data_IF_660276454361
#
_entry.id   IF_660276454361
#
_cell.length_a   1.000
_cell.length_b   1.000
_cell.length_c   1.000
_cell.angle_alpha   90.00
_cell.angle_beta   90.00
_cell.angle_gamma   90.00
#
_symmetry.space_group_name_H-M   'P 1'
#
loop_
_entity.id
_entity.type
_entity.pdbx_description
1 polymer ?
#
# COMPACT_ATOMS: atom_id res chain seq x y z
N UNK A 1 15.82 10.00 -14.25
CA UNK A 1 16.27 8.63 -14.53
C UNK A 1 16.91 8.58 -14.99
N UNK A 2 18.47 7.24 -14.70
CA UNK A 2 19.23 6.53 -15.52
C UNK A 2 18.86 5.45 -16.06
N UNK A 3 18.85 5.63 -17.51
CA UNK A 3 18.57 4.04 -18.44
C UNK A 3 18.27 3.21 -17.79
N UNK A 4 18.94 2.64 -17.06
CA UNK A 4 19.00 0.99 -16.29
C UNK A 4 17.98 1.43 -15.22
N UNK A 5 17.33 2.41 -14.86
CA UNK A 5 16.03 2.41 -13.77
C UNK A 5 14.91 2.16 -14.94
N UNK A 6 15.08 2.72 -15.97
CA UNK A 6 14.00 2.91 -16.99
C UNK A 6 13.68 1.52 -17.77
N UNK A 7 15.01 0.79 -18.14
CA UNK A 7 14.84 -0.55 -18.44
C UNK A 7 14.09 -1.59 -17.09
N UNK A 8 14.88 -1.33 -16.20
CA UNK A 8 14.47 -2.55 -15.40
C UNK A 8 12.53 -2.21 -14.99
N UNK A 9 12.39 -0.94 -14.87
CA UNK A 9 10.82 -0.63 -14.88
C UNK A 9 10.16 -1.37 -16.26
N UNK A 10 11.01 -1.28 -17.32
CA UNK A 10 9.70 -1.70 -18.12
C UNK A 10 9.98 -3.29 -18.52
N UNK A 11 11.38 -4.08 -17.98
CA UNK A 11 11.39 -5.27 -17.81
C UNK A 11 10.13 -5.60 -16.23
N UNK A 12 9.77 -5.22 -15.10
CA UNK A 12 9.37 -4.92 -14.20
C UNK A 12 7.71 -5.12 -14.91
N UNK A 13 7.15 -4.32 -15.78
CA UNK A 13 5.67 -4.44 -16.29
C UNK A 13 5.53 -5.61 -17.01
N UNK A 14 6.65 -5.90 -17.38
CA UNK A 14 6.11 -6.68 -18.84
C UNK A 14 6.28 -8.42 -17.48
N UNK A 15 7.11 -8.30 -16.80
CA UNK A 15 7.11 -9.91 -15.91
C UNK A 15 5.63 -9.78 -15.18
N UNK A 16 5.01 -8.73 -14.82
CA UNK A 16 3.53 -8.60 -14.24
C UNK A 16 2.73 -9.61 -15.22
N UNK A 17 3.16 -9.45 -16.57
CA UNK A 17 1.91 -9.17 -17.44
C UNK A 17 1.51 -11.35 -17.75
N UNK A 18 2.33 -12.41 -17.35
CA UNK A 18 1.49 -13.91 -17.57
C UNK A 18 1.37 -14.18 -15.94
N UNK A 19 1.24 -13.19 -14.69
CA UNK A 19 0.80 -13.34 -13.84
C UNK A 19 -0.91 -13.18 -13.73
N UNK A 20 -1.39 -12.14 -14.49
CA UNK A 20 -2.62 -11.74 -14.73
C UNK A 20 -3.34 -12.48 -15.42
N UNK A 21 -2.66 -13.55 -16.34
CA UNK A 21 -3.63 -15.29 -16.70
C UNK A 21 -4.25 -16.14 -15.80
N UNK A 22 -3.63 -15.89 -14.47
CA UNK A 22 -4.31 -16.67 -13.64
C UNK A 22 -6.00 -15.99 -12.99
N UNK A 23 -6.55 -16.96 -12.69
CA UNK A 23 -7.92 -16.65 -12.91
C UNK A 23 -7.44 -16.42 -11.37
N UNK A 24 -8.74 -15.14 -10.47
CA UNK A 24 -8.96 -14.86 -9.30
C UNK A 24 -9.34 -15.89 -8.34
N UNK A 25 -9.70 -17.03 -8.77
CA UNK A 25 -10.20 -18.08 -7.72
C UNK A 25 -8.86 -18.73 -7.08
N UNK A 26 -7.93 -19.04 -8.20
CA UNK A 26 -7.07 -19.79 -8.41
C UNK A 26 -5.39 -18.85 -7.41
N UNK A 27 -5.69 -17.48 -6.46
CA UNK A 27 -4.99 -16.74 -5.94
C UNK A 27 -4.81 -17.17 -4.86
N UNK A 28 -5.03 -18.42 -4.37
CA UNK A 28 -4.45 -19.25 -3.08
C UNK A 28 -3.27 -19.53 -3.31
N UNK A 29 -2.88 -20.41 -4.10
CA UNK A 29 -1.69 -21.09 -4.42
C UNK A 29 -0.53 -20.03 -4.40
N UNK A 30 -0.39 -18.85 -5.54
CA UNK A 30 0.34 -17.88 -6.24
C UNK A 30 0.15 -17.19 -4.54
N UNK A 31 -0.48 -16.51 -4.04
CA UNK A 31 -0.13 -16.01 -2.72
C UNK A 31 0.26 -16.31 -1.35
N UNK A 32 0.00 -17.89 -1.17
CA UNK A 32 1.08 -18.70 -0.50
C UNK A 32 2.32 -18.95 -0.80
N UNK A 33 3.14 -18.95 -1.94
CA UNK A 33 3.98 -18.63 -2.34
C UNK A 33 5.01 -17.63 -2.42
N UNK A 34 3.95 -16.59 -2.55
CA UNK A 34 4.27 -15.00 -2.38
C UNK A 34 4.87 -14.77 -0.82
N UNK A 35 3.78 -15.06 0.24
CA UNK A 35 4.09 -15.18 1.22
C UNK A 35 5.02 -15.68 2.17
N UNK A 36 5.34 -16.58 1.93
CA UNK A 36 6.47 -17.48 2.22
C UNK A 36 7.79 -17.18 1.81
N UNK A 37 7.95 -16.76 0.57
CA UNK A 37 9.26 -16.31 0.04
C UNK A 37 9.44 -14.34 1.17
N UNK A 38 8.38 -13.93 1.16
CA UNK A 38 8.47 -12.74 1.99
C UNK A 38 9.19 -12.91 2.96
N UNK A 39 8.48 -13.64 3.88
CA UNK A 39 8.71 -14.18 5.38
C UNK A 39 10.17 -15.22 5.34
N UNK A 40 10.74 -15.59 4.70
CA UNK A 40 12.26 -16.04 4.59
C UNK A 40 12.85 -15.02 4.08
N UNK A 41 12.86 -13.59 3.25
CA UNK A 41 13.23 -12.33 3.00
C UNK A 41 13.94 -11.76 3.81
N UNK A 42 12.53 -11.51 4.23
CA UNK A 42 12.20 -10.63 6.04
C UNK A 42 13.89 -11.04 6.99
N UNK A 43 13.68 -12.09 7.24
CA UNK A 43 14.40 -13.20 8.53
C UNK A 43 15.95 -13.06 7.63
N UNK A 44 16.29 -13.41 7.01
CA UNK A 44 17.60 -12.90 6.14
C UNK A 44 17.48 -11.84 5.98
N UNK A 45 17.30 -10.79 6.04
CA UNK A 45 17.47 -9.29 5.72
C UNK A 45 17.74 -8.97 7.29
N UNK A 46 16.95 -9.75 8.42
CA UNK A 46 17.25 -8.93 10.23
C UNK A 46 18.56 -9.99 10.22
N UNK A 47 18.44 -11.60 9.88
CA UNK A 47 20.45 -11.82 10.34
C UNK A 47 21.45 -11.17 10.10
N UNK A 48 21.40 -10.95 8.39
CA UNK A 48 22.04 -10.38 7.52
C UNK A 48 22.65 -9.25 8.21
N UNK A 49 21.86 -7.89 8.24
CA UNK A 49 21.66 -6.67 9.02
C UNK A 49 22.67 -6.57 10.26
N UNK A 50 22.05 -7.84 11.55
CA UNK A 50 22.51 -7.35 13.00
C UNK A 50 23.54 -8.02 12.93
N UNK A 51 24.06 -9.16 12.25
CA UNK A 51 25.28 -10.11 12.20
C UNK A 51 26.46 -8.78 11.47
N UNK A 52 25.95 -8.11 10.60
CA UNK A 52 26.85 -7.42 10.24
C UNK A 52 26.98 -6.03 10.92
N UNK A 53 26.04 -5.38 11.80
CA UNK A 53 26.51 -4.26 12.33
C UNK A 53 26.53 -4.51 13.93
N UNK A 54 26.87 -5.58 14.47
CA UNK A 54 27.55 -6.24 15.53
C UNK A 54 26.14 -6.30 16.37
N UNK A 55 25.17 -5.79 16.66
CA UNK A 55 24.11 -5.56 17.22
C UNK A 55 22.69 -5.71 16.49
N UNK A 56 21.53 -5.10 17.10
CA UNK A 56 20.44 -4.14 16.81
C UNK A 56 20.61 -2.76 16.50
N UNK A 57 21.81 -2.71 16.10
CA UNK A 57 21.88 -1.00 16.04
C UNK A 57 21.57 0.15 17.05
N UNK A 58 21.73 1.79 17.08
CA UNK A 58 21.65 2.26 17.57
C UNK A 58 20.24 2.98 17.85
N UNK A 59 19.27 2.94 16.98
CA UNK A 59 18.17 3.40 17.20
C UNK A 59 16.92 2.51 18.30
N UNK A 60 17.73 1.59 18.40
CA UNK A 60 17.22 0.86 19.67
C UNK A 60 17.46 1.32 20.82
N UNK A 61 18.11 1.98 21.18
CA UNK A 61 18.78 2.70 22.22
C UNK A 61 18.96 4.19 22.11
N UNK A 62 19.11 4.63 20.91
CA UNK A 62 19.05 6.82 21.13
C UNK A 62 18.54 6.86 20.25
N UNK A 63 17.33 7.18 19.87
CA UNK A 63 16.52 7.42 18.42
C UNK A 63 16.80 9.07 18.60
N UNK A 64 17.31 9.59 19.46
CA UNK A 64 17.54 11.02 19.27
C UNK A 64 18.94 11.54 18.33
N UNK A 65 19.61 10.91 18.82
CA UNK A 65 21.00 11.11 18.38
C UNK A 65 21.00 10.81 16.92
N UNK A 66 20.41 10.13 16.33
CA UNK A 66 20.20 9.41 14.75
C UNK A 66 19.46 10.04 14.00
N UNK A 67 18.24 10.20 14.55
CA UNK A 67 17.65 11.48 13.82
C UNK A 67 17.72 13.13 13.71
N UNK A 68 18.71 13.48 14.66
CA UNK A 68 18.48 14.82 15.14
C UNK A 68 17.56 15.62 15.23
N UNK A 69 16.19 15.26 15.83
CA UNK A 69 14.66 15.28 16.22
C UNK A 69 15.12 15.21 17.57
N UNK A 70 14.38 16.34 18.16
CA UNK A 70 14.26 16.24 19.91
C UNK A 70 12.71 15.24 20.03
N UNK A 71 12.37 14.23 21.06
CA UNK A 71 11.48 13.83 20.89
C UNK A 71 10.21 15.17 21.18
N UNK A 72 9.11 14.95 20.96
CA UNK A 72 8.23 15.77 20.70
C UNK A 72 7.65 15.64 22.12
N UNK A 73 7.92 16.70 22.86
CA UNK A 73 6.82 16.69 24.37
C UNK A 73 5.57 17.47 24.67
N UNK A 74 4.62 17.06 25.89
CA UNK A 74 3.62 17.08 25.70
C UNK A 74 2.98 17.33 24.20
N UNK A 75 1.47 18.19 24.11
CA UNK A 75 0.47 18.35 23.25
C UNK A 75 1.00 17.48 21.78
N UNK A 76 2.29 18.28 21.46
CA UNK A 76 2.81 18.09 20.24
C UNK A 76 3.72 16.24 20.41
N UNK A 77 3.44 15.49 21.48
CA UNK A 77 3.64 14.27 21.41
C UNK A 77 2.73 13.34 20.66
N UNK A 78 1.28 14.02 21.44
CA UNK A 78 -0.44 13.44 21.15
C UNK A 78 -0.69 13.53 19.40
N UNK A 79 -0.45 14.73 19.43
CA UNK A 79 -0.54 15.19 17.89
C UNK A 79 0.37 13.97 16.96
N UNK A 80 1.41 14.22 17.06
CA UNK A 80 2.64 13.25 16.47
C UNK A 80 2.07 11.62 16.53
N UNK A 81 1.55 11.70 17.51
CA UNK A 81 1.11 9.80 17.57
C UNK A 81 0.11 10.05 16.72
N UNK A 82 -1.46 10.50 17.00
CA UNK A 82 -2.22 10.58 15.94
C UNK A 82 -1.54 10.58 14.46
N UNK A 83 -0.84 11.77 14.16
CA UNK A 83 -0.21 11.47 12.52
C UNK A 83 0.46 10.41 12.41
N UNK A 84 0.67 9.71 13.47
CA UNK A 84 1.22 8.12 12.88
C UNK A 84 0.43 7.01 12.69
N UNK A 85 -0.53 7.28 13.59
CA UNK A 85 -1.76 6.57 13.08
C UNK A 85 -2.70 6.60 12.11
N UNK A 86 -2.82 7.59 12.19
CA UNK A 86 -3.71 8.38 10.61
C UNK A 86 -2.51 8.05 9.32
N UNK A 87 -1.11 8.14 9.22
CA UNK A 87 -0.37 7.89 8.20
C UNK A 87 -0.65 6.24 7.79
N UNK A 88 -0.52 5.76 9.16
CA UNK A 88 -0.76 3.72 8.62
C UNK A 88 -2.29 3.43 8.18
N UNK A 89 -3.12 4.21 8.86
CA UNK A 89 -3.68 3.70 8.67
C UNK A 89 -4.14 3.63 6.68
N UNK A 90 -3.55 5.04 6.44
CA UNK A 90 -3.49 5.58 5.10
C UNK A 90 -3.16 5.20 4.26
N UNK A 91 -2.19 4.38 4.73
CA UNK A 91 -0.72 3.27 3.65
C UNK A 91 -1.97 2.09 3.23
N UNK A 92 -2.84 1.59 4.22
CA UNK A 92 -3.23 0.21 3.83
C UNK A 92 -4.57 0.52 3.14
N UNK A 93 -5.12 1.85 3.61
CA UNK A 93 -6.72 2.53 3.17
C UNK A 93 -6.91 1.64 1.74
N UNK A 94 -6.27 1.86 0.50
CA UNK A 94 -6.45 1.40 -0.97
C UNK A 94 -6.75 -0.07 -0.76
N UNK A 95 -5.55 -0.34 0.45
CA UNK A 95 -6.66 -2.13 0.37
C UNK A 95 -7.53 -2.89 1.08
N UNK A 96 -8.17 -1.95 1.95
CA UNK A 96 -9.34 -2.05 2.69
C UNK A 96 -10.30 -2.10 1.43
N UNK A 97 -10.52 -1.50 0.19
CA UNK A 97 -11.01 -0.87 -1.03
C UNK A 97 -11.36 -2.32 -1.46
N UNK A 98 -10.07 -2.95 -2.17
CA UNK A 98 -9.95 -4.48 -2.53
C UNK A 98 -10.14 -5.37 -2.09
N UNK A 99 -10.33 -5.48 -0.70
CA UNK A 99 -10.71 -6.19 0.21
C UNK A 99 -12.33 -7.06 -0.16
N UNK A 100 -13.05 -6.12 -0.67
CA UNK A 100 -14.47 -6.80 -0.75
C UNK A 100 -14.28 -7.45 -2.02
N UNK A 101 -13.58 -7.63 -2.84
CA UNK A 101 -13.20 -7.80 -4.27
C UNK A 101 -12.59 -9.54 -3.42
N UNK A 102 -11.95 -9.62 -2.76
CA UNK A 102 -11.63 -11.42 -2.27
C UNK A 102 -12.52 -12.25 -1.21
N UNK A 103 -13.12 -10.99 -0.36
CA UNK A 103 -13.87 -11.78 0.56
C UNK A 103 -15.05 -12.41 0.18
N UNK A 104 -15.28 -11.76 -1.67
CA UNK A 104 -16.99 -12.40 -1.93
C UNK A 104 -16.24 -13.73 -2.54
N UNK A 105 -15.54 -14.31 -2.65
CA UNK A 105 -14.87 -15.43 -2.96
C UNK A 105 -14.40 -16.56 -1.60
N UNK A 106 -14.82 -15.89 -0.54
CA UNK A 106 -15.17 -16.58 1.15
C UNK A 106 -15.86 -17.66 0.87
N UNK A 107 -15.67 -18.97 1.78
CA UNK A 107 -16.66 -20.37 1.80
C UNK A 107 -17.86 -19.79 2.79
N UNK A 108 -17.31 -18.93 3.58
CA UNK A 108 -18.64 -18.72 4.96
C UNK A 108 -17.93 -17.08 5.07
N UNK A 109 -18.81 -16.63 5.85
CA UNK A 109 -18.82 -15.09 5.84
C UNK A 109 -18.29 -14.40 7.40
N UNK A 110 -17.88 -15.55 7.85
CA UNK A 110 -17.02 -15.10 9.13
C UNK A 110 -15.71 -15.89 8.64
N UNK A 111 -15.25 -16.51 7.73
CA UNK A 111 -14.12 -16.63 7.65
C UNK A 111 -12.41 -15.34 7.46
N UNK A 112 -13.31 -14.45 6.84
CA UNK A 112 -12.16 -13.37 6.86
C UNK A 112 -12.11 -12.67 8.07
N UNK A 113 -13.13 -12.45 8.98
CA UNK A 113 -12.92 -12.07 9.82
C UNK A 113 -11.37 -11.94 11.14
N UNK A 114 -11.28 -13.23 10.94
CA UNK A 114 -10.52 -13.99 12.14
C UNK A 114 -8.92 -13.61 11.22
N UNK A 115 -8.78 -13.75 10.18
CA UNK A 115 -7.79 -13.23 9.56
C UNK A 115 -7.46 -11.76 9.15
N UNK A 116 -8.20 -11.00 9.48
CA UNK A 116 -8.17 -9.46 9.38
C UNK A 116 -7.80 -8.68 11.13
N UNK A 117 -8.92 -9.32 11.62
CA UNK A 117 -8.96 -8.85 13.16
C UNK A 117 -7.20 -9.42 13.54
N UNK A 118 -6.51 -10.68 13.66
CA UNK A 118 -5.55 -11.30 14.70
C UNK A 118 -4.37 -11.17 13.44
N UNK A 119 -4.58 -11.47 12.28
CA UNK A 119 -3.24 -12.51 11.48
C UNK A 119 -2.81 -10.78 10.80
N UNK A 120 -3.58 -9.91 10.52
CA UNK A 120 -3.03 -8.77 9.84
C UNK A 120 -2.42 -7.84 10.89
N UNK A 121 -2.88 -7.42 12.11
CA UNK A 121 -2.53 -6.40 13.30
C UNK A 121 -0.71 -7.16 13.99
N UNK A 122 -1.18 -8.56 13.65
CA UNK A 122 0.13 -9.49 14.21
C UNK A 122 1.61 -9.27 13.34
N UNK A 123 0.98 -9.67 11.92
CA UNK A 123 1.99 -9.43 10.74
C UNK A 123 2.19 -8.00 10.76
N UNK A 124 1.81 -7.34 10.20
CA UNK A 124 2.14 -5.78 10.40
C UNK A 124 2.75 -5.13 11.60
N UNK A 125 3.08 -5.58 12.67
CA UNK A 125 3.46 -5.23 13.67
C UNK A 125 4.79 -5.76 13.73
N UNK A 126 4.78 -7.14 13.43
CA UNK A 126 6.37 -8.17 13.64
C UNK A 126 6.98 -7.63 12.62
N UNK A 127 6.58 -7.21 11.22
CA UNK A 127 7.50 -6.88 10.06
C UNK A 127 7.49 -5.36 10.14
N UNK A 128 6.60 -4.61 10.56
CA UNK A 128 7.21 -3.34 11.36
C UNK A 128 8.22 -3.06 12.12
N UNK A 129 8.61 -4.30 13.09
CA UNK A 129 9.65 -4.45 14.39
C UNK A 129 10.88 -4.70 13.55
N UNK A 130 11.07 -6.10 12.75
CA UNK A 130 12.33 -5.69 11.91
C UNK A 130 12.98 -5.03 10.53
N UNK A 131 11.76 -4.35 10.48
CA UNK A 131 12.28 -2.93 9.52
C UNK A 131 12.96 -2.13 10.38
N UNK A 132 12.33 -1.27 11.35
CA UNK A 132 12.62 -0.79 12.35
C UNK A 132 14.53 -0.96 13.06
N UNK A 133 14.33 -2.08 13.29
CA UNK A 133 16.03 -2.77 13.40
C UNK A 133 17.15 -2.95 12.52
N UNK A 134 16.28 -3.00 11.43
CA UNK A 134 17.30 -3.09 9.56
C UNK A 134 17.69 -1.58 9.55
N UNK A 135 17.05 -1.06 9.45
CA UNK A 135 16.91 0.57 9.81
C UNK A 135 17.84 1.10 10.45
N UNK A 136 17.61 0.79 11.96
CA UNK A 136 18.72 0.82 13.19
C UNK A 136 20.12 0.29 12.56
N UNK A 137 20.11 -0.75 11.80
CA UNK A 137 21.45 -1.42 11.72
C UNK A 137 22.38 -0.51 10.35
N UNK A 138 21.19 0.00 9.34
CA UNK A 138 21.92 1.03 8.57
C UNK A 138 22.21 1.84 8.81
N UNK A 139 21.58 2.38 9.77
CA UNK A 139 22.36 3.94 9.84
C UNK A 139 23.65 3.71 11.00
N UNK A 140 24.25 2.71 11.20
CA UNK A 140 25.31 2.04 11.56
C UNK A 140 26.73 2.08 10.68
N UNK A 141 25.78 1.17 9.60
CA UNK A 141 27.09 1.17 8.97
C UNK A 141 27.22 1.90 7.81
N UNK A 142 26.28 3.00 7.69
CA UNK A 142 26.14 3.59 6.11
C UNK A 142 26.35 5.62 6.90
N UNK A 143 26.93 5.74 7.66
CA UNK A 143 27.23 7.34 8.73
C UNK A 143 27.02 8.01 7.40
N UNK A 144 27.49 8.30 5.90
CA UNK A 144 27.76 8.92 5.13
C UNK A 144 26.68 9.03 4.25
N UNK A 145 26.26 8.33 3.74
CA UNK A 145 25.03 8.47 2.37
C UNK A 145 23.86 8.74 3.63
N UNK A 146 23.17 9.79 3.39
CA UNK A 146 22.45 10.93 4.38
C UNK A 146 21.70 10.10 4.70
N UNK A 147 21.14 10.61 5.39
CA UNK A 147 19.57 10.28 6.55
C UNK A 147 18.63 9.80 5.66
N UNK A 148 18.04 10.37 4.34
CA UNK A 148 17.20 9.93 3.89
C UNK A 148 17.05 8.93 2.82
N UNK A 149 18.19 8.11 3.04
CA UNK A 149 17.74 6.59 2.30
C UNK A 149 17.15 5.85 3.39
N UNK A 150 17.42 5.97 4.94
CA UNK A 150 16.92 5.54 5.93
C UNK A 150 14.90 5.37 5.44
N UNK A 151 14.08 6.27 4.99
CA UNK A 151 13.50 6.80 5.20
C UNK A 151 12.19 6.81 3.25
N UNK A 152 13.31 7.42 2.68
CA UNK A 152 13.13 8.06 1.53
C UNK A 152 13.17 6.50 0.25
N UNK A 153 13.27 5.24 0.53
CA UNK A 153 13.16 4.23 -0.74
C UNK A 153 12.82 2.59 0.02
N UNK A 154 11.72 2.74 0.00
CA UNK A 154 11.01 0.97 0.65
C UNK A 154 11.22 -0.36 -0.42
N UNK A 155 12.81 -0.11 -0.74
CA UNK A 155 13.13 -1.33 -1.31
C UNK A 155 14.32 -1.64 -0.70
N UNK A 156 14.08 -2.71 0.03
CA UNK A 156 15.55 -3.31 0.14
C UNK A 156 16.99 -2.94 -1.16
N UNK A 157 16.53 -2.85 -2.31
CA UNK A 157 17.38 -2.84 -3.60
C UNK A 157 18.39 -1.74 -3.49
N UNK A 158 17.74 -0.81 -2.82
CA UNK A 158 18.75 0.90 -2.72
C UNK A 158 20.02 0.41 -2.17
N UNK A 159 19.88 -0.33 -1.00
CA UNK A 159 20.87 -0.99 0.23
C UNK A 159 22.15 -1.81 -0.61
N UNK A 160 20.58 -2.85 -1.06
CA UNK A 160 21.73 -3.78 -2.12
C UNK A 160 22.07 -3.48 -3.85
N UNK A 161 21.79 -2.39 -3.63
CA UNK A 161 22.58 -1.79 -5.34
C UNK A 161 23.39 -0.80 -4.98
N UNK A 162 23.71 0.13 -3.64
CA UNK A 162 24.38 0.91 -3.84
C UNK A 162 25.89 0.65 -3.76
N UNK A 163 26.06 -0.66 -3.26
CA UNK A 163 27.59 -1.14 -2.85
C UNK A 163 27.79 -2.43 -3.16
N UNK A 164 26.91 -3.20 -4.03
CA UNK A 164 26.97 -4.71 -4.02
C UNK A 164 27.12 -4.54 -5.72
N UNK A 165 27.39 -3.98 -6.29
CA UNK A 165 27.96 -3.99 -7.99
C UNK A 165 29.30 -5.01 -7.69
N UNK A 166 30.08 -5.33 -6.77
CA UNK A 166 31.05 -6.07 -6.76
C UNK A 166 31.79 -7.05 -6.29
N UNK A 167 30.74 -7.24 -5.23
CA UNK A 167 31.11 -8.44 -3.81
C UNK A 167 29.88 -9.35 -3.56
N UNK A 168 28.73 -9.22 -3.90
CA UNK A 168 28.04 -10.30 -4.10
C UNK A 168 27.91 -11.48 -5.39
N UNK A 169 27.92 -10.95 -6.17
CA UNK A 169 28.69 -11.60 -7.64
C UNK A 169 29.13 -12.19 -7.35
N UNK A 170 29.76 -12.62 -5.97
CA UNK A 170 30.55 -14.47 -5.82
C UNK A 170 30.01 -15.50 -5.21
N UNK A 171 28.51 -15.10 -4.50
CA UNK A 171 27.64 -16.01 -3.78
C UNK A 171 26.34 -16.50 -4.85
N UNK A 172 26.30 -17.03 -5.78
CA UNK A 172 25.33 -17.57 -6.59
C UNK A 172 23.52 -17.33 -5.40
N UNK A 173 23.84 -17.80 -4.25
CA UNK A 173 23.15 -17.85 -3.45
C UNK A 173 22.38 -16.76 -3.21
N UNK A 174 23.26 -15.32 -3.29
CA UNK A 174 22.33 -14.49 -2.86
C UNK A 174 21.44 -13.52 -3.75
N UNK A 175 22.20 -13.77 -5.16
CA UNK A 175 21.21 -13.47 -6.60
C UNK A 175 19.57 -14.43 -6.46
N UNK A 176 19.89 -15.38 -6.18
CA UNK A 176 18.54 -16.25 -5.84
C UNK A 176 18.00 -15.53 -5.02
N UNK A 177 18.03 -15.80 -3.89
CA UNK A 177 17.40 -14.90 -2.83
C UNK A 177 16.49 -14.21 -3.27
N UNK A 178 17.42 -12.57 -4.12
CA UNK A 178 16.98 -11.69 -4.57
C UNK A 178 15.72 -11.64 -5.68
N UNK A 179 16.45 -12.88 -6.62
CA UNK A 179 15.13 -12.72 -7.42
C UNK A 179 13.90 -13.43 -6.80
N UNK A 180 13.55 -14.41 -5.87
CA UNK A 180 12.78 -14.93 -5.32
C UNK A 180 11.85 -13.65 -4.46
N UNK A 181 12.50 -12.75 -3.56
CA UNK A 181 11.65 -11.58 -3.20
C UNK A 181 10.91 -10.58 -5.01
N UNK A 182 11.81 -10.43 -5.72
CA UNK A 182 11.08 -9.83 -6.75
C UNK A 182 9.82 -10.44 -7.47
N UNK A 183 10.08 -11.99 -7.60
CA UNK A 183 9.11 -12.34 -7.75
C UNK A 183 8.10 -12.40 -6.99
N UNK A 184 7.72 -12.72 -5.66
CA UNK A 184 6.91 -12.28 -4.36
C UNK A 184 6.28 -11.43 -4.83
N UNK A 185 7.29 -10.43 -5.05
CA UNK A 185 6.82 -8.96 -5.13
C UNK A 185 5.72 -8.45 -6.31
N UNK A 186 6.31 -9.03 -7.96
CA UNK A 186 5.69 -8.98 -8.24
C UNK A 186 3.79 -9.76 -8.22
N UNK A 187 3.60 -10.99 -7.45
CA UNK A 187 2.61 -12.11 -7.59
C UNK A 187 1.59 -10.69 -6.68
N UNK A 188 2.34 -10.10 -5.71
CA UNK A 188 1.37 -9.37 -5.03
C UNK A 188 0.64 -8.33 -5.45
N UNK A 189 1.65 -7.24 -6.52
CA UNK A 189 1.26 -6.48 -7.53
C UNK A 189 -0.09 -6.58 -8.24
N UNK A 190 0.47 -7.52 -8.87
CA UNK A 190 -0.60 -8.00 -9.89
C UNK A 190 -1.91 -8.48 -9.10
N UNK A 191 -1.33 -8.92 -8.10
CA UNK A 191 -3.29 -9.61 -7.24
C UNK A 191 -3.86 -8.54 -7.14
N UNK A 192 -3.08 -7.55 -5.85
CA UNK A 192 -3.73 -6.34 -5.08
C UNK A 192 -3.85 -5.02 -6.08
N UNK A 193 -3.27 -4.86 -7.52
CA UNK A 193 -3.75 -3.80 -8.26
C UNK A 193 -4.29 -3.99 -9.35
N UNK A 194 -3.44 -5.08 -10.12
CA UNK A 194 -4.21 -5.20 -11.42
C UNK A 194 -5.39 -6.20 -11.74
N UNK A 195 -5.53 -6.97 -10.93
CA UNK A 195 -6.67 -7.93 -10.77
C UNK A 195 -8.38 -7.10 -10.48
N UNK A 196 -7.82 -6.45 -9.08
CA UNK A 196 -8.70 -5.60 -8.82
C UNK A 196 -8.78 -4.01 -9.69
N UNK A 197 -8.35 -3.79 -10.14
CA UNK A 197 -8.66 -2.86 -11.52
C UNK A 197 -9.53 -3.86 -12.63
N UNK A 198 -9.18 -4.77 -12.77
CA UNK A 198 -9.72 -6.00 -13.86
C UNK A 198 -11.03 -5.82 -13.71
N UNK A 199 -11.26 -6.05 -12.28
CA UNK A 199 -12.64 -6.41 -11.62
C UNK A 199 -13.49 -4.88 -11.92
N UNK A 200 -13.03 -3.62 -11.50
CA UNK A 200 -13.59 -2.91 -11.36
C UNK A 200 -14.52 -2.53 -12.99
N UNK A 201 -13.40 -2.25 -13.57
CA UNK A 201 -13.12 -2.06 -15.08
C UNK A 201 -14.39 -3.16 -15.90
N UNK A 202 -14.63 -4.10 -15.17
CA UNK A 202 -15.48 -5.32 -15.96
C UNK A 202 -16.98 -4.91 -15.66
N UNK A 203 -16.98 -4.58 -14.10
CA UNK A 203 -18.02 -3.90 -13.82
C UNK A 203 -18.66 -2.93 -14.25
N UNK A 204 -17.69 -1.83 -14.64
CA UNK A 204 -18.27 -0.51 -15.08
C UNK A 204 -18.50 -0.74 -16.44
N UNK A 205 -17.73 -1.31 -16.88
CA UNK A 205 -17.98 -1.54 -18.81
C UNK A 205 -17.74 -2.88 -19.22
N UNK A 206 -18.43 -3.98 -18.71
CA UNK A 206 -19.07 -5.03 -19.39
C UNK A 206 -18.61 -5.67 -20.86
N UNK A 207 -19.31 -4.81 -21.89
CA UNK A 207 -19.01 -5.45 -22.88
C UNK A 207 -18.03 -4.96 -23.52
N UNK A 208 -17.11 -4.04 -23.24
CA UNK A 208 -15.79 -3.83 -23.22
C UNK A 208 -14.45 -4.99 -22.58
N UNK A 209 -14.60 -4.99 -21.68
CA UNK A 209 -13.65 -5.08 -20.51
C UNK A 209 -14.07 -6.82 -19.69
N UNK A 210 -13.24 -7.57 -19.76
CA UNK A 210 -13.44 -8.50 -19.15
C UNK A 210 -12.12 -8.41 -18.17
N UNK A 211 -11.86 -9.01 -16.82
CA UNK A 211 -11.16 -9.02 -15.46
C UNK A 211 -9.66 -8.72 -16.31
N UNK A 212 -9.22 -10.23 -17.45
CA UNK A 212 -8.12 -10.02 -18.25
C UNK A 212 -7.93 -8.93 -19.03
N UNK A 213 -8.84 -8.82 -19.80
CA UNK A 213 -8.89 -6.84 -20.67
C UNK A 213 -8.38 -5.92 -19.71
N UNK A 214 -9.36 -5.69 -18.82
CA UNK A 214 -9.19 -4.95 -17.54
C UNK A 214 -7.90 -4.63 -16.88
N UNK A 215 -7.22 -5.74 -16.40
CA UNK A 215 -6.09 -5.78 -15.52
C UNK A 215 -4.66 -5.41 -16.64
N UNK A 216 -4.71 -5.89 -18.28
CA UNK A 216 -3.71 -5.21 -19.01
C UNK A 216 -4.36 -4.24 -19.36
N UNK A 217 -5.29 -3.16 -19.04
CA UNK A 217 -5.59 -1.71 -19.57
C UNK A 217 -4.97 -0.76 -18.76
N UNK A 218 -5.26 -1.56 -17.43
CA UNK A 218 -4.68 -0.85 -16.14
C UNK A 218 -3.11 -0.78 -16.07
N UNK A 219 -2.99 -2.31 -16.86
CA UNK A 219 -1.16 -2.27 -16.38
C UNK A 219 -0.37 -1.05 -17.47
N UNK A 220 -0.96 -0.78 -18.70
CA UNK A 220 -0.93 -0.08 -20.00
C UNK A 220 -0.64 1.52 -19.53
N UNK A 221 -1.85 1.58 -18.71
CA UNK A 221 -2.50 3.13 -18.33
C UNK A 221 -1.56 3.87 -17.68
N UNK A 222 -1.02 2.78 -16.23
CA UNK A 222 -0.18 3.08 -15.28
C UNK A 222 1.25 2.41 -15.97
N UNK A 223 1.40 2.31 -16.98
CA UNK A 223 2.55 2.37 -17.46
C UNK A 223 2.57 3.92 -18.06
N UNK A 224 1.69 4.05 -18.65
CA UNK A 224 1.77 5.34 -19.74
C UNK A 224 1.74 6.66 -18.66
N UNK A 225 1.11 6.74 -17.45
CA UNK A 225 0.82 7.91 -16.62
C UNK A 225 2.38 7.61 -15.62
N UNK A 226 2.51 6.47 -15.06
CA UNK A 226 3.74 6.61 -14.28
C UNK A 226 5.48 6.60 -15.08
N UNK A 227 5.10 6.92 -16.44
CA UNK A 227 6.64 7.70 -16.48
C UNK A 227 6.93 8.62 -15.65
N UNK A 228 6.85 9.02 -15.39
CA UNK A 228 6.94 10.23 -14.15
C UNK A 228 6.98 9.94 -12.56
N UNK A 229 7.81 8.88 -12.27
CA UNK A 229 7.90 8.56 -10.94
C UNK A 229 9.01 8.94 -10.05
N UNK A 230 9.95 9.71 -10.57
CA UNK A 230 11.35 9.87 -10.01
C UNK A 230 10.91 11.53 -9.58
N UNK A 231 9.87 12.17 -9.45
CA UNK A 231 9.11 13.40 -8.32
C UNK A 231 8.75 13.01 -7.41
N UNK A 232 7.99 12.00 -7.29
CA UNK A 232 7.06 11.79 -5.90
C UNK A 232 8.10 10.74 -5.09
N UNK A 233 8.66 9.47 -5.13
CA UNK A 233 9.90 9.55 -4.42
C UNK A 233 11.15 10.30 -4.06
N UNK A 234 10.98 11.15 -4.29
CA UNK A 234 12.39 12.24 -3.60
C UNK A 234 12.55 12.42 -2.32
N UNK A 235 11.25 12.33 -1.68
CA UNK A 235 11.25 12.61 -0.23
C UNK A 235 9.67 11.66 0.27
N UNK A 236 10.70 11.16 1.55
CA UNK A 236 9.49 10.21 2.31
C UNK A 236 8.11 11.18 2.92
N UNK A 237 8.39 12.48 3.07
CA UNK A 237 7.40 13.62 3.22
C UNK A 237 6.55 13.62 1.91
N UNK A 238 6.85 14.27 1.19
CA UNK A 238 6.14 13.98 -0.25
C UNK A 238 5.10 12.78 -0.43
N UNK A 239 5.49 11.59 -0.37
CA UNK A 239 4.92 10.22 -0.15
C UNK A 239 3.78 10.14 0.43
N UNK A 240 4.34 10.50 1.67
CA UNK A 240 3.12 10.67 2.78
C UNK A 240 1.95 11.64 2.81
N UNK A 241 2.41 12.18 2.05
CA UNK A 241 1.11 13.34 1.97
C UNK A 241 0.64 13.45 0.77
N UNK A 242 0.83 12.92 -0.29
CA UNK A 242 0.04 12.17 -1.64
C UNK A 242 -0.26 11.21 -0.60
N UNK A 243 0.08 9.79 -0.06
CA UNK A 243 -0.79 8.54 0.61
C UNK A 243 -1.85 9.36 1.16
N UNK A 244 -1.87 10.39 2.34
CA UNK A 244 -2.34 10.64 3.07
C UNK A 244 -3.70 11.21 2.17
N UNK A 245 -3.09 12.01 1.11
CA UNK A 245 -4.64 12.87 0.41
C UNK A 245 -5.54 12.11 -0.21
N UNK A 246 -4.95 10.92 -0.68
CA UNK A 246 -6.05 9.33 -1.06
C UNK A 246 -7.09 9.37 0.31
N UNK A 247 -6.51 9.37 1.18
CA UNK A 247 -7.48 9.23 2.52
C UNK A 247 -8.13 10.06 2.67
N UNK A 248 -8.21 10.98 2.11
CA UNK A 248 -9.14 12.66 2.62
C UNK A 248 -10.26 12.14 1.85
N UNK A 249 -10.85 11.34 0.53
CA UNK A 249 -11.59 11.05 -0.53
C UNK A 249 -11.80 9.80 -0.10
N UNK A 250 -11.60 8.97 0.27
CA UNK A 250 -11.51 7.22 0.19
C UNK A 250 -12.18 7.16 1.45
N UNK A 251 -11.80 8.01 3.11
CA UNK A 251 -12.26 7.75 3.76
C UNK A 251 -13.95 8.16 3.95
N UNK A 252 -14.55 9.14 3.73
CA UNK A 252 -15.84 9.37 3.79
C UNK A 252 -16.62 8.72 2.60
N UNK A 253 -16.09 7.99 1.36
CA UNK A 253 -16.82 6.93 0.34
C UNK A 253 -17.07 5.95 1.27
N UNK A 254 -16.24 5.70 1.99
CA UNK A 254 -16.28 4.45 3.04
C UNK A 254 -17.30 4.50 3.64
N UNK A 255 -17.31 5.28 4.39
CA UNK A 255 -18.33 5.74 5.61
C UNK A 255 -19.36 5.53 5.01
N UNK A 256 -20.08 6.54 4.42
CA UNK A 256 -21.34 6.06 3.60
C UNK A 256 -21.22 4.68 2.73
N UNK A 257 -20.48 3.75 2.51
CA UNK A 257 -21.34 2.67 2.42
C UNK A 257 -21.53 1.52 2.93
N UNK A 258 -20.74 1.93 4.27
CA UNK A 258 -21.01 1.26 5.78
C UNK A 258 -22.32 1.82 6.57
N UNK A 259 -22.31 3.08 6.37
CA UNK A 259 -23.79 3.82 6.85
C UNK A 259 -25.27 2.69 6.21
N UNK A 260 -24.82 2.63 4.68
CA UNK A 260 -25.88 2.53 3.90
C UNK A 260 -25.79 0.86 4.42
N UNK A 261 -25.33 0.28 4.10
CA UNK A 261 -25.63 -1.35 4.20
C UNK A 261 -25.68 -1.82 5.99
N UNK A 262 -24.87 -0.93 7.22
CA UNK A 262 -25.50 -1.08 8.40
C UNK A 262 -26.53 -0.47 8.75
N UNK A 263 -26.50 0.90 8.69
CA UNK A 263 -27.67 1.34 9.00
C UNK A 263 -29.04 1.52 8.33
N UNK A 264 -28.99 2.48 7.06
CA UNK A 264 -29.54 2.29 5.91
C UNK A 264 -31.00 0.79 5.89
N UNK A 265 -29.47 0.44 5.43
CA UNK A 265 -30.30 -1.02 4.53
C UNK A 265 -30.15 -1.82 5.67
N UNK A 266 -29.67 -2.24 7.05
CA UNK A 266 -29.56 -3.24 7.83
C UNK A 266 -29.44 -4.56 7.49
N UNK A 267 -28.74 -4.56 6.60
CA UNK A 267 -27.42 -5.61 6.14
C UNK A 267 -28.51 -6.50 4.84
N UNK A 268 -29.49 -6.13 4.48
CA UNK A 268 -30.34 -6.94 3.42
C UNK A 268 -29.99 -5.79 2.10
N UNK A 269 -29.96 -6.80 0.85
CA UNK A 269 -29.87 -6.16 -0.40
C UNK A 269 -30.46 -6.67 -1.55
N UNK A 270 -30.47 -6.34 -2.24
CA UNK A 270 -31.71 -6.58 -3.37
C UNK A 270 -30.65 -6.66 -4.72
N UNK A 271 -29.98 -8.35 -5.22
CA UNK A 271 -29.08 -7.98 -5.59
C UNK A 271 -30.09 -8.40 -7.62
N UNK A 272 -31.25 -8.11 -7.62
CA UNK A 272 -31.76 -8.12 -9.13
C UNK A 272 -31.71 -6.93 -9.42
N UNK A 273 -31.86 -5.55 -8.34
CA UNK A 273 -31.81 -4.46 -8.42
C UNK A 273 -30.68 -4.08 -9.03
N UNK A 274 -29.84 -4.38 -8.25
CA UNK A 274 -28.31 -4.54 -8.49
C UNK A 274 -27.93 -4.62 -9.81
N UNK A 275 -28.48 -5.20 -10.61
CA UNK A 275 -27.96 -5.40 -11.45
C UNK A 275 -28.67 -5.09 -12.92
N UNK A 276 -30.22 -4.75 -12.68
CA UNK A 276 -31.04 -4.47 -13.45
C UNK A 276 -31.07 -2.75 -13.30
N UNK A 277 -31.04 -2.70 -15.18
CA UNK A 277 -31.12 -1.35 -15.54
C UNK A 277 -32.90 -1.06 -15.60
N UNK A 278 -33.27 -0.92 -14.92
CA UNK A 278 -34.83 -0.31 -14.84
C UNK A 278 -34.73 0.89 -14.08
N UNK A 279 -36.11 1.66 -14.46
CA UNK A 279 -36.49 2.74 -13.61
C UNK A 279 -37.18 2.55 -11.97
N UNK A 280 -37.62 1.31 -12.72
CA UNK A 280 -37.95 0.66 -10.91
C UNK A 280 -37.12 0.44 -10.65
N UNK A 281 -36.12 0.16 -10.17
CA UNK A 281 -34.82 -0.89 -9.66
C UNK A 281 -34.99 0.69 -8.07
N UNK A 282 -34.86 -0.46 -6.77
CA UNK A 282 -34.44 0.68 -6.01
C UNK A 282 -33.24 1.17 -5.92
N UNK A 283 -32.33 1.18 -6.56
CA UNK A 283 -30.81 1.50 -6.64
C UNK A 283 -31.35 2.77 -7.84
N UNK A 284 -32.43 2.82 -8.93
CA UNK A 284 -32.42 3.89 -9.57
C UNK A 284 -31.72 5.41 -9.62
N UNK A 285 -32.86 5.65 -8.31
CA UNK A 285 -32.76 7.30 -7.56
C UNK A 285 -33.07 8.07 -8.63
N UNK A 286 -32.54 9.36 -8.81
CA UNK A 286 -32.46 10.28 -9.85
C UNK A 286 -31.38 10.43 -11.11
N UNK A 287 -32.17 9.68 -12.08
CA UNK A 287 -31.68 8.90 -13.24
C UNK A 287 -29.77 7.87 -13.03
N UNK A 288 -30.11 6.84 -12.21
CA UNK A 288 -28.95 6.33 -11.58
C UNK A 288 -28.12 7.38 -10.74
N UNK A 289 -28.51 8.29 -10.46
CA UNK A 289 -27.80 9.01 -9.55
C UNK A 289 -27.97 9.94 -8.37
N UNK A 290 -27.82 9.19 -7.15
CA UNK A 290 -27.54 9.58 -6.11
C UNK A 290 -26.72 10.69 -5.32
N UNK A 291 -27.74 11.75 -5.33
CA UNK A 291 -27.22 13.16 -5.08
C UNK A 291 -27.09 13.34 -3.55
N UNK A 292 -27.95 12.31 -2.97
CA UNK A 292 -27.89 12.51 -1.10
C UNK A 292 -26.28 11.88 -1.02
N UNK A 293 -25.96 10.45 -1.47
CA UNK A 293 -24.55 10.22 -1.59
C UNK A 293 -23.44 11.22 -1.80
N UNK A 294 -23.60 11.90 -2.84
CA UNK A 294 -22.74 12.63 -3.33
C UNK A 294 -22.09 14.00 -2.07
N UNK A 295 -23.43 14.57 -1.64
CA UNK A 295 -23.43 15.83 -0.94
C UNK A 295 -22.68 14.83 0.12
N UNK A 296 -23.33 13.81 0.97
CA UNK A 296 -22.66 13.83 2.14
C UNK A 296 -21.20 13.50 2.34
N UNK A 297 -20.88 12.87 0.64
CA UNK A 297 -19.10 12.84 0.38
C UNK A 297 -18.65 14.15 0.42
N UNK A 298 -19.14 15.02 -0.33
CA UNK A 298 -18.43 16.46 -0.41
C UNK A 298 -18.35 16.56 1.28
N UNK A 299 -19.21 16.83 1.75
CA UNK A 299 -19.17 17.60 3.63
C UNK A 299 -18.49 16.42 4.05
N UNK A 300 -17.99 15.18 4.05
CA UNK A 300 -17.49 14.80 4.59
C UNK A 300 -16.16 14.46 3.96
N UNK A 301 -15.88 15.10 2.88
CA UNK A 301 -14.51 15.12 2.32
C UNK A 301 -14.24 16.63 2.61
N UNK A 302 -15.16 17.79 2.97
CA UNK A 302 -14.44 19.15 3.05
C UNK A 302 -14.00 19.20 4.55
N UNK A 303 -14.48 18.25 5.42
CA UNK A 303 -13.39 18.46 6.91
C UNK A 303 -12.28 18.12 7.25
N UNK A 304 -11.92 17.32 5.68
CA UNK A 304 -10.31 16.96 5.72
C UNK A 304 -9.36 17.72 5.16
N UNK A 305 -10.15 18.43 3.90
CA UNK A 305 -9.53 19.59 3.23
C UNK A 305 -8.44 20.36 3.67
N UNK A 306 -8.39 21.34 4.93
CA UNK A 306 -7.87 21.60 5.51
C UNK A 306 -6.33 21.36 6.14
N UNK A 307 -6.57 20.44 6.75
CA UNK A 307 -5.58 19.34 7.12
C UNK A 307 -4.90 18.74 5.92
N UNK A 308 -5.39 18.59 4.59
CA UNK A 308 -4.60 18.24 3.40
C UNK A 308 -3.86 19.62 2.82
N UNK A 309 -4.51 20.54 2.55
CA UNK A 309 -4.10 21.71 2.20
C UNK A 309 -2.29 22.35 3.16
N UNK A 310 -3.07 21.89 4.31
CA UNK A 310 -1.46 22.07 5.26
C UNK A 310 -0.37 21.09 5.14
N UNK A 311 -0.86 19.74 4.74
CA UNK A 311 0.12 18.64 4.33
C UNK A 311 0.91 18.93 3.07
N UNK A 312 0.24 19.92 2.28
CA UNK A 312 0.48 20.19 0.62
C UNK A 312 1.62 21.18 0.83
N UNK A 313 1.55 22.38 1.96
CA UNK A 313 2.27 23.59 2.35
C UNK A 313 3.62 23.35 3.21
N UNK A 314 3.32 22.45 4.34
CA UNK A 314 4.68 22.54 4.65
C UNK A 314 4.42 20.86 5.50
N UNK A 315 5.17 20.47 4.53
CA UNK A 315 5.21 18.60 4.81
C UNK A 315 6.01 18.16 6.22
N UNK A 316 6.36 19.40 7.05
CA UNK A 316 7.37 18.88 8.09
C UNK A 316 6.58 19.45 9.55
N UNK A 317 5.21 20.00 9.41
CA UNK A 317 5.06 20.27 10.54
C UNK A 317 3.29 20.10 10.95
N UNK A 318 3.10 19.20 12.05
CA UNK A 318 1.96 18.49 12.50
C UNK A 318 1.56 19.49 13.46
N UNK A 319 0.51 20.34 13.10
CA UNK A 319 -1.00 21.27 13.72
C UNK A 319 -1.43 20.44 14.30
N UNK A 320 -1.84 21.24 15.73
CA UNK A 320 -2.84 20.10 16.82
C UNK A 320 -4.31 20.86 16.20
N UNK A 321 -5.03 19.74 16.04
CA UNK A 321 -6.76 19.77 15.48
C UNK A 321 -6.52 19.53 14.27
N UNK A 322 -5.90 19.36 13.02
CA UNK A 322 -5.82 18.62 11.75
C UNK A 322 -5.06 17.57 11.16
N UNK A 323 -5.09 16.48 11.34
CA UNK A 323 -4.36 15.36 10.86
C UNK A 323 -4.83 14.32 10.33
#
# INVERSE_FOLDING_TARGET
MKVYDLISFILYFQLCLPLMWFSPENYRKPSLFASTTVVEAVFVLLIWSTARAGGGGPLLADVSKVSGIKPAQGGNLGWAFVAAVTANIGGIATHIWSQSDYTGYARKPGDPVLAQLIMVPIGTIFVACIGIICASCEATLYPNEGKESCYGSPTPSSLLCARTRLKFRRSGWGCVRQYRFMLSQFGMVAASNCVVAGIDLAALLPPWFTIRRGGYFTTVFVFVLVMQPSSLLNSASNFLTVVGSFNVFLGPLRGIMFADYFLIRKRTMELTDMYGDSPDSIYWYNRDWNLRAAVSWVLGAWMFIPGLAQRATAPSEVQAGWT
#
